data_IF_143739458943
#
_entry.id   IF_143739458943
#
_cell.length_a   1.000
_cell.length_b   1.000
_cell.length_c   1.000
_cell.angle_alpha   90.00
_cell.angle_beta   90.00
_cell.angle_gamma   90.00
#
_symmetry.space_group_name_H-M   'P 1'
#
loop_
_entity.id
_entity.type
_entity.pdbx_description
1 polymer ?
#
# COMPACT_ATOMS: atom_id res chain seq x y z
N UNK A 1 13.90 -19.04 19.58
CA UNK A 1 14.56 -18.16 19.54
C UNK A 1 14.02 -17.06 18.10
N UNK A 2 13.97 -15.71 18.36
CA UNK A 2 13.46 -15.40 17.30
C UNK A 2 14.65 -15.32 16.30
N UNK A 3 14.36 -14.52 14.84
CA UNK A 3 15.02 -14.51 13.68
C UNK A 3 16.01 -13.40 13.49
N UNK A 4 17.49 -13.15 13.90
CA UNK A 4 17.78 -11.98 13.60
C UNK A 4 17.74 -11.48 12.37
N UNK A 5 17.14 -11.70 11.09
CA UNK A 5 16.72 -11.25 9.65
C UNK A 5 15.80 -10.13 9.69
N UNK A 6 15.61 -9.41 9.51
CA UNK A 6 14.79 -7.89 9.31
C UNK A 6 14.66 -7.84 8.20
N UNK A 7 13.61 -7.01 7.89
CA UNK A 7 13.19 -6.63 6.80
C UNK A 7 12.26 -5.27 7.20
N UNK A 8 13.23 -4.04 6.63
CA UNK A 8 12.61 -2.61 7.13
C UNK A 8 11.98 -2.27 5.71
N UNK A 9 10.78 -1.39 5.92
CA UNK A 9 9.82 -0.81 4.61
C UNK A 9 9.94 0.50 4.79
N UNK A 10 10.39 1.40 3.91
CA UNK A 10 9.91 2.76 4.09
C UNK A 10 9.20 3.54 3.84
N UNK A 11 8.41 3.93 5.27
CA UNK A 11 7.23 4.54 4.89
C UNK A 11 7.36 5.82 4.09
N UNK A 12 8.19 6.31 4.00
CA UNK A 12 8.74 7.78 3.20
C UNK A 12 8.38 7.47 1.88
N UNK A 13 9.50 6.47 1.38
CA UNK A 13 9.15 6.34 0.30
C UNK A 13 7.75 5.97 -0.69
N UNK A 14 6.96 4.78 0.19
CA UNK A 14 5.69 4.66 0.19
C UNK A 14 5.07 6.04 -0.50
N UNK A 15 4.77 7.19 0.67
CA UNK A 15 4.44 8.25 0.69
C UNK A 15 5.06 8.99 -0.38
N UNK A 16 6.03 9.03 -1.04
CA UNK A 16 6.52 9.74 -2.11
C UNK A 16 6.33 9.36 -3.62
N UNK A 17 6.59 7.86 -3.47
CA UNK A 17 5.88 7.48 -4.36
C UNK A 17 4.42 7.69 -5.30
N UNK A 18 3.43 7.46 -3.61
CA UNK A 18 2.28 7.66 -4.25
C UNK A 18 2.24 9.18 -4.58
N UNK A 19 2.81 10.08 -4.09
CA UNK A 19 2.70 11.73 -4.81
C UNK A 19 3.23 12.01 -5.81
N UNK A 20 4.14 11.08 -6.52
CA UNK A 20 4.44 11.05 -7.79
C UNK A 20 3.31 10.38 -8.47
N UNK A 21 2.42 9.11 -8.36
CA UNK A 21 1.85 8.79 -9.02
C UNK A 21 0.29 9.30 -9.32
N UNK A 22 0.25 10.38 -8.36
CA UNK A 22 -0.63 11.72 -8.00
C UNK A 22 -0.50 12.65 -9.04
N UNK A 23 0.42 13.19 -8.77
CA UNK A 23 0.71 14.40 -10.35
C UNK A 23 0.85 13.67 -11.41
N UNK A 24 1.11 12.44 -11.59
CA UNK A 24 1.04 11.95 -13.12
C UNK A 24 -0.53 11.91 -13.15
N UNK A 25 -1.35 11.05 -12.74
CA UNK A 25 -2.77 10.55 -12.86
C UNK A 25 -2.99 12.18 -12.71
N UNK A 26 -3.35 13.51 -12.41
CA UNK A 26 -3.90 14.50 -12.53
C UNK A 26 -5.12 14.49 -11.54
N UNK A 27 -6.32 14.59 -12.68
CA UNK A 27 -7.53 14.52 -11.25
C UNK A 27 -8.31 13.21 -11.26
N UNK A 28 -7.52 12.16 -11.72
CA UNK A 28 -7.81 10.64 -11.73
C UNK A 28 -8.03 10.29 -10.12
N UNK A 29 -8.64 9.04 -9.89
CA UNK A 29 -8.56 8.67 -8.56
C UNK A 29 -7.41 7.40 -8.67
N UNK A 30 -6.63 7.35 -7.02
CA UNK A 30 -5.45 6.46 -7.38
C UNK A 30 -6.13 5.14 -6.79
N UNK A 31 -5.48 4.18 -7.39
CA UNK A 31 -5.90 2.71 -6.89
C UNK A 31 -4.61 1.87 -6.58
N UNK A 32 -3.91 1.88 -5.73
CA UNK A 32 -3.06 1.15 -5.08
C UNK A 32 -3.24 -0.65 -4.85
N UNK A 33 -2.19 -0.76 -5.68
CA UNK A 33 -2.43 -2.25 -5.46
C UNK A 33 -1.78 -2.55 -4.19
N UNK A 34 -2.75 -3.37 -3.44
CA UNK A 34 -1.59 -3.85 -2.25
C UNK A 34 -1.87 -5.30 -2.29
N UNK A 35 -2.25 -6.46 -3.25
CA UNK A 35 -2.29 -7.65 -2.99
C UNK A 35 -0.92 -8.62 -2.61
N UNK A 36 -1.20 -9.74 -2.81
CA UNK A 36 -0.06 -10.38 -1.44
C UNK A 36 1.02 -9.52 -0.83
N UNK A 37 0.29 -9.47 0.19
CA UNK A 37 0.69 -8.64 1.28
C UNK A 37 1.65 -7.08 1.05
N UNK A 38 0.93 -6.22 0.11
CA UNK A 38 1.55 -5.38 -0.80
C UNK A 38 2.68 -6.01 -1.21
N UNK A 39 3.17 -7.10 -1.88
CA UNK A 39 4.43 -7.80 -2.68
C UNK A 39 5.10 -7.90 -1.64
N UNK A 40 4.56 -8.63 -0.18
CA UNK A 40 5.63 -8.40 0.82
C UNK A 40 6.08 -7.39 1.96
N UNK A 41 5.09 -6.39 1.35
CA UNK A 41 5.48 -4.63 2.02
C UNK A 41 4.99 -4.35 3.63
N UNK A 42 3.50 -5.79 3.76
CA UNK A 42 3.18 -5.77 4.28
C UNK A 42 1.82 -4.48 4.50
N UNK A 43 0.68 -5.27 3.98
CA UNK A 43 -0.68 -5.00 3.24
C UNK A 43 -1.29 -3.76 3.98
N UNK A 44 -1.75 -4.34 5.44
CA UNK A 44 -2.40 -3.76 6.26
C UNK A 44 -1.64 -1.92 6.21
N UNK A 45 -0.51 -1.82 7.00
CA UNK A 45 0.04 -1.15 7.43
C UNK A 45 0.26 0.26 6.06
N UNK A 46 1.06 -0.35 4.66
CA UNK A 46 0.77 0.16 3.16
C UNK A 46 -0.51 1.01 3.09
N UNK A 47 -2.13 -0.25 3.37
CA UNK A 47 -2.61 0.40 2.50
C UNK A 47 -3.52 1.50 3.86
N UNK A 48 -3.01 1.78 5.16
CA UNK A 48 -3.46 3.29 6.17
C UNK A 48 -2.45 4.34 5.54
N UNK A 49 -1.21 4.03 4.94
CA UNK A 49 -0.43 4.95 4.16
C UNK A 49 -0.86 5.52 3.29
N UNK A 50 -1.57 4.85 2.22
CA UNK A 50 -2.02 5.61 1.16
C UNK A 50 -3.34 6.31 1.49
N UNK A 51 -4.41 5.53 1.94
CA UNK A 51 -5.62 6.11 2.56
C UNK A 51 -5.45 7.08 2.79
N UNK A 52 -4.39 7.38 3.80
CA UNK A 52 -3.48 8.69 4.07
C UNK A 52 -2.90 9.72 3.02
N UNK A 53 -2.29 9.44 2.28
CA UNK A 53 -2.18 9.77 1.13
C UNK A 53 -3.84 10.76 -0.19
N UNK A 54 -4.88 9.66 0.35
CA UNK A 54 -6.04 10.34 -0.50
C UNK A 54 -6.24 9.00 -1.62
N UNK A 55 -5.57 7.52 -1.51
CA UNK A 55 -6.10 6.67 -2.12
C UNK A 55 -7.70 6.25 -2.16
N UNK A 56 -7.85 6.43 -3.74
CA UNK A 56 -9.39 6.18 -3.69
C UNK A 56 -10.18 4.82 -3.54
N UNK A 57 -9.39 4.15 -3.93
CA UNK A 57 -9.64 2.84 -3.74
C UNK A 57 -8.50 2.18 -3.41
N UNK A 58 -9.11 0.02 -2.70
CA UNK A 58 -7.17 -0.34 -3.03
C UNK A 58 -7.72 -1.66 -3.86
N UNK A 59 -6.69 -2.16 -4.55
CA UNK A 59 -6.70 -3.12 -5.67
C UNK A 59 -5.90 -4.19 -5.39
N UNK A 60 -6.72 -5.69 -4.58
CA UNK A 60 -6.13 -7.15 -3.90
C UNK A 60 -6.57 -7.97 -5.16
N UNK A 61 -6.08 -8.66 -5.32
CA UNK A 61 -6.24 -10.03 -6.22
C UNK A 61 -7.08 -11.23 -5.73
N UNK A 62 -7.14 -10.68 -4.05
CA UNK A 62 -8.22 -12.22 -3.51
C UNK A 62 -9.44 -11.78 -2.78
N UNK A 63 -10.43 -12.31 -2.64
CA UNK A 63 -11.45 -11.74 -2.01
C UNK A 63 -11.25 -11.36 -0.28
N UNK A 64 -10.47 -12.90 -0.08
CA UNK A 64 -9.82 -12.83 1.38
C UNK A 64 -9.31 -11.53 1.56
N UNK A 65 -8.19 -10.71 0.69
CA UNK A 65 -7.37 -9.77 1.03
C UNK A 65 -8.33 -8.92 1.19
N UNK A 66 -9.60 -8.55 0.96
CA UNK A 66 -10.09 -7.40 0.72
C UNK A 66 -11.02 -7.66 2.04
N UNK A 67 -11.28 -9.04 2.50
CA UNK A 67 -11.57 -8.87 3.87
C UNK A 67 -10.43 -8.20 5.13
N UNK A 68 -9.32 -8.81 4.81
CA UNK A 68 -8.30 -8.15 6.15
C UNK A 68 -8.53 -6.33 5.58
N UNK A 69 -8.71 -5.84 4.80
CA UNK A 69 -8.92 -4.44 4.73
C UNK A 69 -10.14 -3.94 5.07
N UNK A 70 -11.31 -4.16 5.41
CA UNK A 70 -11.99 -4.02 6.45
C UNK A 70 -12.03 -3.79 7.71
#
# INVERSE_FOLDING_TARGET
MPSFNRVEISRSALRHNFRLCRKMAGSAGIMPMVKADAYGHGMIECARIFAAEGAAAFGVAEAREGILLR
#
